data_IF_258577849397
#
_entry.id   IF_258577849397
#
_cell.length_a   1.000
_cell.length_b   1.000
_cell.length_c   1.000
_cell.angle_alpha   90.00
_cell.angle_beta   90.00
_cell.angle_gamma   90.00
#
_symmetry.space_group_name_H-M   'P 1'
#
loop_
_entity.id
_entity.type
_entity.pdbx_description
1 polymer ?
#
# COMPACT_ATOMS: atom_id res chain seq x y z
N UNK A 1 12.93 -6.83 -5.14
CA UNK A 1 11.86 -5.62 -6.37
C UNK A 1 11.46 -4.81 -5.42
N UNK A 2 11.52 -3.74 -5.98
CA UNK A 2 11.52 -2.34 -5.57
C UNK A 2 9.33 -1.97 -5.49
N UNK A 3 9.16 -1.58 -4.78
CA UNK A 3 7.72 -1.37 -4.14
C UNK A 3 8.25 0.05 -3.97
N UNK A 4 7.57 0.82 -4.71
CA UNK A 4 7.25 2.50 -4.18
C UNK A 4 5.93 2.65 -3.62
N UNK A 5 5.97 3.62 -2.64
CA UNK A 5 4.77 3.82 -2.18
C UNK A 5 4.78 5.31 -2.25
N UNK A 6 3.67 6.19 -3.18
CA UNK A 6 3.44 7.40 -3.32
C UNK A 6 2.18 7.97 -2.65
N UNK A 7 2.11 8.87 -1.74
CA UNK A 7 1.22 9.86 -1.05
C UNK A 7 0.71 10.92 -2.11
N UNK A 8 -0.39 11.25 -2.67
CA UNK A 8 -1.35 11.93 -3.49
C UNK A 8 -1.52 13.60 -2.60
N UNK A 9 -1.26 13.13 -1.64
CA UNK A 9 -1.66 14.44 -0.57
C UNK A 9 -1.08 14.45 0.56
N UNK A 10 -0.71 15.38 1.35
CA UNK A 10 -0.54 15.06 3.35
C UNK A 10 -1.42 14.09 4.04
N UNK A 11 -0.90 13.62 5.11
CA UNK A 11 -1.56 13.21 6.08
C UNK A 11 -2.32 12.18 5.15
N UNK A 12 -2.20 11.05 4.18
CA UNK A 12 -3.01 10.03 3.69
C UNK A 12 -2.73 8.67 4.44
N UNK A 13 -1.73 8.68 5.07
CA UNK A 13 -1.19 7.76 5.79
C UNK A 13 -0.03 6.52 4.80
N UNK A 14 0.38 7.09 3.94
CA UNK A 14 2.05 6.73 2.98
C UNK A 14 2.36 5.41 3.81
N UNK A 15 3.21 6.11 4.92
CA UNK A 15 3.88 5.28 5.72
C UNK A 15 3.57 4.55 6.51
N UNK A 16 2.71 4.74 7.37
CA UNK A 16 1.57 3.64 7.82
C UNK A 16 0.93 2.59 7.20
N UNK A 17 0.29 2.59 6.00
CA UNK A 17 -0.25 1.59 5.03
C UNK A 17 1.03 1.02 4.50
N UNK A 18 2.04 1.48 3.85
CA UNK A 18 3.61 0.61 3.84
C UNK A 18 3.65 -0.23 4.84
N UNK A 19 3.50 0.56 6.24
CA UNK A 19 4.50 -0.37 7.42
C UNK A 19 3.35 -1.69 7.64
N UNK A 20 2.32 -1.36 7.24
CA UNK A 20 0.82 -3.09 7.46
C UNK A 20 1.46 -3.41 6.27
N UNK A 21 1.08 -3.69 4.95
CA UNK A 21 2.05 -4.09 4.08
C UNK A 21 2.80 -4.57 4.30
N UNK A 22 4.31 -4.18 4.59
CA UNK A 22 5.50 -4.74 5.13
C UNK A 22 5.49 -5.87 5.95
N UNK A 23 4.59 -5.55 7.26
CA UNK A 23 4.47 -6.14 8.32
C UNK A 23 3.52 -7.52 7.83
N UNK A 24 2.63 -7.23 7.06
CA UNK A 24 1.39 -8.50 6.70
C UNK A 24 2.74 -9.41 6.24
N UNK A 25 3.31 -8.65 5.10
CA UNK A 25 4.31 -9.94 4.26
C UNK A 25 5.08 -10.40 4.91
N UNK A 26 5.72 -9.52 5.82
CA UNK A 26 6.88 -10.46 6.50
C UNK A 26 6.12 -11.56 7.18
N UNK A 27 4.75 -11.44 8.03
CA UNK A 27 4.38 -11.89 9.10
C UNK A 27 3.35 -13.24 8.22
N UNK A 28 2.75 -13.55 7.16
CA UNK A 28 2.33 -14.29 6.29
C UNK A 28 3.03 -15.23 5.55
N UNK A 29 3.89 -14.10 4.39
CA UNK A 29 5.41 -14.64 3.80
C UNK A 29 5.97 -14.84 4.50
N UNK A 30 6.74 -16.44 4.71
CA UNK A 30 7.61 -16.46 5.87
C UNK A 30 9.17 -15.83 4.98
N UNK A 31 9.26 -14.97 4.45
CA UNK A 31 10.62 -14.26 3.86
C UNK A 31 10.21 -12.83 3.47
N UNK A 32 10.49 -12.19 4.75
CA UNK A 32 10.90 -10.53 4.93
C UNK A 32 12.27 -10.53 5.92
N UNK A 33 13.27 -10.55 5.69
CA UNK A 33 14.33 -10.57 6.41
C UNK A 33 14.37 -9.04 6.78
N UNK A 34 13.75 -8.31 7.64
CA UNK A 34 14.70 -6.86 8.02
C UNK A 34 16.08 -7.32 8.67
N UNK A 35 16.98 -6.30 7.70
CA UNK A 35 17.88 -6.11 7.82
C UNK A 35 18.88 -6.42 9.01
N UNK A 36 19.53 -7.36 9.54
CA UNK A 36 20.42 -7.61 10.16
C UNK A 36 21.28 -8.92 9.95
N UNK A 37 22.08 -8.98 8.65
CA UNK A 37 23.22 -9.46 8.09
C UNK A 37 22.59 -11.45 7.44
N UNK A 38 23.05 -11.47 6.55
CA UNK A 38 22.77 -12.46 5.68
C UNK A 38 23.03 -14.18 5.38
N UNK A 39 22.50 -15.00 5.32
CA UNK A 39 22.59 -16.29 4.61
C UNK A 39 21.39 -16.78 4.14
N UNK A 40 21.85 -16.51 2.43
CA UNK A 40 20.71 -17.54 1.70
C UNK A 40 20.22 -18.88 1.87
N UNK A 41 18.71 -18.29 0.99
CA UNK A 41 18.20 -19.58 0.79
C UNK A 41 17.39 -19.04 -0.83
N UNK A 42 17.89 -19.14 -1.66
CA UNK A 42 17.29 -18.72 -2.65
C UNK A 42 15.65 -19.65 -3.33
N UNK A 43 14.82 -18.58 -2.87
CA UNK A 43 13.51 -18.33 -2.96
C UNK A 43 12.43 -17.80 -2.75
N UNK A 44 12.68 -16.27 -2.16
CA UNK A 44 11.98 -15.26 -2.01
C UNK A 44 12.68 -14.02 -2.65
N UNK A 45 11.64 -13.17 -3.08
CA UNK A 45 12.09 -12.01 -4.04
C UNK A 45 11.85 -10.97 -2.48
N UNK A 46 13.18 -10.34 -2.23
CA UNK A 46 13.61 -9.39 -1.62
C UNK A 46 12.53 -8.17 -2.15
N UNK A 47 11.71 -7.93 -1.38
CA UNK A 47 10.84 -6.36 -1.21
C UNK A 47 11.55 -5.47 -0.70
N UNK A 48 11.83 -4.40 -1.86
CA UNK A 48 12.34 -3.00 -1.41
C UNK A 48 10.98 -2.35 -1.32
N UNK A 49 10.63 -1.77 0.30
CA UNK A 49 9.59 -0.86 0.21
C UNK A 49 10.29 0.51 0.20
N UNK A 50 9.92 1.54 -0.37
CA UNK A 50 10.29 2.78 -0.22
C UNK A 50 8.85 3.89 0.01
N UNK A 51 9.01 4.83 0.87
CA UNK A 51 7.89 5.84 0.95
C UNK A 51 8.37 6.94 -0.08
N UNK A 52 8.01 7.01 -0.85
CA UNK A 52 8.44 8.67 -2.00
C UNK A 52 7.84 9.76 -1.76
N UNK A 53 6.94 9.91 -0.53
CA UNK A 53 6.46 11.24 -0.05
C UNK A 53 7.06 12.21 0.48
N UNK A 54 8.64 11.83 1.01
CA UNK A 54 9.33 12.83 1.77
C UNK A 54 10.88 12.63 1.06
N UNK A 55 10.98 12.25 0.04
CA UNK A 55 12.40 12.14 -0.84
C UNK A 55 12.64 12.68 -2.08
N UNK A 56 13.76 13.78 -2.18
CA UNK A 56 14.06 14.27 -3.05
C UNK A 56 14.48 13.65 -4.66
N UNK A 57 14.94 11.90 -4.29
CA UNK A 57 14.60 11.19 -5.09
C UNK A 57 13.55 10.55 -5.60
N UNK A 58 12.24 10.84 -5.52
CA UNK A 58 11.12 10.37 -5.17
C UNK A 58 11.04 9.88 -6.84
N UNK A 59 10.63 10.64 -7.48
CA UNK A 59 10.62 10.96 -8.66
C UNK A 59 11.35 9.55 -9.75
N UNK A 60 12.96 9.35 -9.74
CA UNK A 60 13.99 8.79 -10.23
C UNK A 60 13.18 7.12 -9.52
N UNK A 61 12.84 7.03 -8.43
CA UNK A 61 12.25 5.59 -7.73
C UNK A 61 11.00 5.38 -8.44
N UNK A 62 9.79 5.94 -8.65
CA UNK A 62 8.98 6.09 -9.03
C UNK A 62 9.01 5.55 -10.75
N UNK A 63 9.90 5.57 -11.44
CA UNK A 63 10.26 5.60 -12.69
C UNK A 63 11.09 3.91 -12.83
N UNK A 64 11.78 3.52 -11.89
CA UNK A 64 12.13 2.67 -11.84
C UNK A 64 11.71 1.67 -11.33
N UNK A 65 11.31 1.68 -10.37
CA UNK A 65 10.39 0.64 -9.58
C UNK A 65 9.45 -0.44 -10.17
N UNK A 66 9.49 -1.49 -9.36
CA UNK A 66 8.62 -3.06 -10.22
C UNK A 66 7.36 -2.49 -10.22
N UNK A 67 6.72 -1.98 -8.67
CA UNK A 67 5.39 -1.55 -8.51
C UNK A 67 4.95 0.03 -7.84
N UNK A 68 3.95 0.55 -8.13
CA UNK A 68 4.06 1.74 -7.85
C UNK A 68 2.36 1.37 -6.52
N UNK A 69 2.99 1.91 -5.14
CA UNK A 69 1.22 2.21 -4.90
C UNK A 69 1.60 3.20 -4.55
N UNK A 70 0.05 3.84 -5.33
CA UNK A 70 -0.10 5.57 -5.22
C UNK A 70 -1.41 4.94 -3.68
N UNK A 71 -0.99 6.13 -2.96
CA UNK A 71 -1.93 6.27 -1.76
C UNK A 71 -2.46 7.42 -1.55
N UNK A 72 -3.82 7.41 -1.53
CA UNK A 72 -5.10 8.02 -2.05
C UNK A 72 -5.80 8.43 -1.00
N UNK A 73 -6.07 9.47 -0.60
CA UNK A 73 -7.17 10.13 -0.01
C UNK A 73 -8.35 9.95 -0.77
N UNK A 74 -9.94 9.66 -0.27
CA UNK A 74 -10.80 9.21 -0.37
C UNK A 74 -11.67 10.87 -0.88
N UNK A 75 -10.85 11.56 -0.89
CA UNK A 75 -11.07 12.90 -2.02
C UNK A 75 -10.69 12.90 -3.17
N UNK A 76 -9.57 12.34 -3.74
CA UNK A 76 -8.78 12.36 -4.59
C UNK A 76 -7.66 13.15 -4.75
N UNK A 77 -7.80 13.91 -3.58
CA UNK A 77 -6.99 15.25 -3.55
C UNK A 77 -5.54 14.91 -4.31
N UNK A 78 -4.69 15.46 -4.92
CA UNK A 78 -3.56 14.91 -5.45
C UNK A 78 -3.79 14.24 -6.61
N UNK A 79 -4.63 13.23 -7.25
CA UNK A 79 -4.75 12.57 -8.41
C UNK A 79 -4.04 13.49 -9.46
N UNK A 80 -5.32 14.77 -9.59
CA UNK A 80 -4.93 15.66 -10.86
C UNK A 80 -3.10 16.17 -10.85
N UNK A 81 -2.58 16.09 -10.50
CA UNK A 81 -1.09 16.43 -10.38
C UNK A 81 -0.46 15.23 -10.55
N UNK A 82 -0.99 14.06 -9.98
CA UNK A 82 0.14 13.23 -10.22
C UNK A 82 -0.30 12.50 -11.83
N UNK A 83 -1.48 12.69 -12.15
CA UNK A 83 -1.69 12.32 -13.53
C UNK A 83 -1.44 13.43 -14.85
N UNK A 84 -0.48 14.53 -14.62
CA UNK A 84 -0.82 15.60 -15.08
C UNK A 84 1.28 15.70 -15.01
N UNK A 85 1.80 15.50 -13.87
CA UNK A 85 3.27 15.60 -13.83
C UNK A 85 4.11 14.60 -13.39
N UNK A 86 3.48 13.25 -13.52
CA UNK A 86 3.80 11.81 -13.87
C UNK A 86 3.37 11.39 -15.17
N UNK A 87 4.50 10.69 -15.85
CA UNK A 87 3.74 9.73 -17.01
C UNK A 87 3.38 7.96 -16.29
N UNK A 88 2.36 8.42 -15.10
CA UNK A 88 2.77 7.28 -14.54
C UNK A 88 1.43 6.25 -15.21
N UNK A 89 0.37 6.56 -16.09
CA UNK A 89 -0.44 5.66 -16.90
C UNK A 89 0.30 4.73 -17.70
N UNK A 90 1.77 4.90 -17.17
CA UNK A 90 2.37 3.88 -18.17
C UNK A 90 3.31 2.86 -17.56
N UNK A 91 2.70 3.16 -16.03
CA UNK A 91 3.48 2.15 -14.89
C UNK A 91 2.85 0.79 -14.49
N UNK A 92 3.58 0.24 -14.10
CA UNK A 92 2.73 -1.11 -12.46
C UNK A 92 2.04 0.10 -11.68
N UNK A 93 0.89 0.17 -11.67
CA UNK A 93 0.28 0.82 -10.10
C UNK A 93 -0.75 0.09 -9.84
N UNK A 94 -1.07 0.14 -8.14
CA UNK A 94 -2.08 0.00 -7.76
C UNK A 94 -2.26 1.14 -7.22
N UNK A 95 -3.82 1.47 -6.99
CA UNK A 95 -4.12 2.49 -6.09
C UNK A 95 -4.75 2.02 -4.48
N UNK A 96 -4.13 2.62 -3.60
CA UNK A 96 -4.61 2.59 -2.75
C UNK A 96 -5.21 3.26 -1.52
N UNK A 97 -6.59 3.24 -0.84
CA UNK A 97 -7.22 4.33 -0.57
C UNK A 97 -7.07 4.59 1.11
N UNK A 98 -6.44 5.35 1.66
CA UNK A 98 -5.88 4.89 3.05
C UNK A 98 -6.84 6.31 3.95
N UNK A 99 -7.00 5.29 4.90
CA UNK A 99 -7.33 6.54 6.17
C UNK A 99 -8.78 7.00 5.82
N UNK A 100 -9.75 5.79 5.25
CA UNK A 100 -11.19 6.08 4.85
C UNK A 100 -11.62 5.58 6.45
N UNK A 101 -12.91 5.97 6.60
CA UNK A 101 -14.36 5.75 7.20
C UNK A 101 -14.61 4.59 6.78
N UNK A 102 -15.40 3.35 7.51
CA UNK A 102 -16.46 2.29 6.67
C UNK A 102 -17.54 3.13 6.56
N UNK A 103 -18.51 2.57 5.34
CA UNK A 103 -19.16 2.76 4.22
C UNK A 103 -19.25 3.98 3.56
N UNK A 104 -17.98 4.20 3.21
CA UNK A 104 -17.52 5.01 1.96
C UNK A 104 -17.56 4.46 0.57
N UNK A 105 -17.95 3.43 0.19
CA UNK A 105 -18.08 2.63 -1.03
C UNK A 105 -18.16 3.65 -1.96
N UNK A 106 -19.16 4.45 -2.01
CA UNK A 106 -19.68 5.14 -3.19
C UNK A 106 -18.84 6.18 -3.76
N UNK A 107 -18.17 6.85 -2.93
CA UNK A 107 -16.70 7.89 -2.96
C UNK A 107 -15.76 7.14 -3.94
N UNK A 108 -15.55 5.59 -3.09
CA UNK A 108 -14.12 5.15 -3.59
C UNK A 108 -14.80 4.81 -5.49
N UNK A 109 -15.96 4.45 -5.56
CA UNK A 109 -16.67 4.12 -6.75
C UNK A 109 -16.68 5.13 -7.69
N UNK A 110 -16.64 6.45 -7.01
CA UNK A 110 -16.55 8.21 -7.87
C UNK A 110 -15.22 8.14 -8.20
N UNK A 111 -14.17 8.06 -7.54
CA UNK A 111 -12.85 8.18 -7.84
C UNK A 111 -12.63 7.17 -9.52
N UNK A 112 -12.84 5.93 -8.67
CA UNK A 112 -12.54 5.07 -9.76
C UNK A 112 -12.98 5.24 -11.16
N UNK A 113 -13.91 5.90 -11.40
CA UNK A 113 -15.02 6.44 -12.48
C UNK A 113 -13.95 7.73 -13.06
N UNK A 114 -13.96 8.76 -12.55
CA UNK A 114 -13.47 9.87 -12.74
C UNK A 114 -12.12 9.71 -13.15
N UNK A 115 -11.27 9.12 -12.54
CA UNK A 115 -10.28 8.97 -13.37
C UNK A 115 -9.94 7.30 -13.76
N UNK A 116 -10.70 6.41 -13.94
CA UNK A 116 -10.43 5.35 -15.04
C UNK A 116 -10.01 3.99 -14.41
N UNK A 117 -9.68 4.20 -13.07
CA UNK A 117 -9.23 2.92 -11.98
C UNK A 117 -9.66 2.13 -12.27
N UNK A 118 -9.16 1.00 -12.54
CA UNK A 118 -9.22 -0.69 -13.26
C UNK A 118 -10.07 -0.96 -10.93
N UNK A 119 -10.75 -1.20 -11.18
CA UNK A 119 -11.24 -2.14 -9.86
C UNK A 119 -10.49 -2.84 -9.31
N UNK A 120 -10.37 -3.91 -10.13
CA UNK A 120 -9.23 -4.94 -9.57
C UNK A 120 -7.19 -4.50 -9.18
N UNK A 121 -7.31 -2.99 -9.42
CA UNK A 121 -6.05 -3.03 -8.76
C UNK A 121 -5.96 -1.30 -7.67
N UNK A 122 -7.86 -1.44 -7.32
CA UNK A 122 -8.08 -0.32 -6.07
C UNK A 122 -8.07 -1.53 -4.67
N UNK A 123 -7.02 -1.02 -3.97
CA UNK A 123 -6.68 -1.19 -2.15
C UNK A 123 -7.36 -0.31 -1.62
N UNK A 124 -8.08 -0.68 -0.32
CA UNK A 124 -8.21 -0.20 0.53
C UNK A 124 -7.72 -0.48 2.22
N UNK A 125 -7.08 0.71 3.00
CA UNK A 125 -6.79 0.78 4.49
C UNK A 125 -7.83 1.61 4.98
N UNK A 126 -8.72 1.18 5.92
CA UNK A 126 -9.16 1.99 6.88
C UNK A 126 -8.94 2.78 7.66
N UNK A 127 -9.31 3.70 8.44
CA UNK A 127 -8.40 4.42 9.61
C UNK A 127 -8.86 3.42 10.65
N UNK A 128 -7.66 2.83 11.46
CA UNK A 128 -7.84 1.99 12.89
C UNK A 128 -7.17 2.34 13.85
N UNK A 129 -7.88 2.84 14.90
CA UNK A 129 -7.15 3.57 16.06
C UNK A 129 -6.53 2.92 17.09
N UNK A 130 -6.57 1.26 16.98
CA UNK A 130 -5.06 0.58 17.48
C UNK A 130 -4.33 0.33 16.89
N UNK A 131 -4.22 0.74 15.15
CA UNK A 131 -3.02 0.73 14.13
C UNK A 131 -2.44 1.95 14.33
N UNK A 132 -2.87 3.01 14.25
CA UNK A 132 -2.45 4.26 14.63
C UNK A 132 -1.36 4.38 15.52
N UNK A 133 -2.10 3.98 16.64
CA UNK A 133 -1.16 3.66 18.12
C UNK A 133 0.20 3.02 17.88
N UNK A 134 0.10 1.53 16.93
CA UNK A 134 0.77 0.54 16.98
C UNK A 134 1.68 1.70 16.15
N UNK A 135 1.44 2.29 15.10
CA UNK A 135 2.29 3.04 14.09
C UNK A 135 3.51 3.77 14.99
N UNK A 136 2.70 4.86 15.45
CA UNK A 136 2.95 5.71 16.40
C UNK A 136 4.53 5.18 17.74
N UNK A 137 4.06 4.06 17.74
CA UNK A 137 4.93 3.21 19.07
C UNK A 137 5.70 2.07 18.03
N UNK A 138 5.72 2.17 16.62
CA UNK A 138 6.55 1.07 16.42
C UNK A 138 6.42 -0.03 16.31
N UNK A 139 5.12 -0.41 16.94
CA UNK A 139 4.68 -1.75 17.30
C UNK A 139 3.57 -2.54 15.98
N UNK A 140 3.90 -2.28 14.83
CA UNK A 140 2.67 -2.60 13.88
C UNK A 140 2.98 -4.08 13.49
N UNK A 141 4.38 -4.60 13.59
CA UNK A 141 4.11 -6.29 13.32
C UNK A 141 3.49 -7.03 14.57
N UNK A 142 3.57 -6.52 15.62
CA UNK A 142 3.01 -7.11 16.94
C UNK A 142 1.42 -6.51 16.80
N UNK A 143 0.94 -5.69 16.75
CA UNK A 143 -0.55 -5.31 16.38
C UNK A 143 -0.79 -6.03 15.30
N UNK A 144 -0.53 -6.18 13.82
CA UNK A 144 -1.04 -7.51 13.23
C UNK A 144 -0.90 -9.06 13.71
N UNK A 145 -0.17 -9.17 14.03
CA UNK A 145 0.39 -10.81 14.75
C UNK A 145 -0.72 -10.48 16.01
N UNK A 146 -1.32 -9.86 17.21
CA UNK A 146 -2.18 -9.88 17.83
C UNK A 146 -3.56 -10.04 16.92
N UNK A 147 -3.77 -9.26 16.28
CA UNK A 147 -4.94 -9.03 15.56
C UNK A 147 -5.31 -10.26 14.79
N UNK A 148 -4.51 -10.75 14.41
CA UNK A 148 -4.83 -12.26 13.92
C UNK A 148 -5.51 -13.30 14.94
N UNK A 149 -4.86 -13.56 15.92
CA UNK A 149 -4.98 -14.29 17.19
C UNK A 149 -6.44 -13.83 17.95
N UNK A 150 -6.56 -12.47 17.77
CA UNK A 150 -8.18 -12.28 18.78
C UNK A 150 -8.36 -11.34 17.91
N UNK A 151 -9.04 -10.75 16.83
CA UNK A 151 -9.66 -9.87 16.30
C UNK A 151 -10.93 -9.92 17.18
N UNK A 152 -11.28 -8.98 17.89
CA UNK A 152 -12.45 -8.83 18.73
C UNK A 152 -14.09 -8.20 18.50
N UNK A 153 -13.82 -7.20 16.84
CA UNK A 153 -14.35 -6.22 16.95
C UNK A 153 -14.91 -6.63 14.89
N UNK A 154 -16.16 -5.86 14.83
CA UNK A 154 -16.00 -5.95 13.14
C UNK A 154 -15.26 -4.94 12.60
N UNK A 155 -14.45 -4.13 13.18
CA UNK A 155 -14.06 -2.98 12.38
C UNK A 155 -12.49 -3.80 12.77
N UNK A 156 -11.62 -4.10 13.66
CA UNK A 156 -10.87 -4.92 13.26
C UNK A 156 -10.73 -6.22 12.21
N UNK A 157 -11.72 -7.00 12.22
CA UNK A 157 -11.53 -8.05 11.46
C UNK A 157 -11.72 -7.15 10.07
N UNK A 158 -12.59 -6.15 9.79
CA UNK A 158 -12.61 -5.50 8.28
C UNK A 158 -11.46 -4.22 8.09
N UNK A 159 -10.68 -4.37 9.08
CA UNK A 159 -9.12 -3.57 8.50
C UNK A 159 -8.28 -4.71 8.53
N UNK A 160 -7.91 -6.09 9.35
CA UNK A 160 -7.16 -7.21 8.71
C UNK A 160 -7.80 -8.05 7.20
N UNK A 161 -9.12 -7.78 6.92
CA UNK A 161 -9.22 -8.34 5.60
C UNK A 161 -8.63 -7.03 4.81
N UNK A 162 -8.61 -6.40 5.19
CA UNK A 162 -8.58 -4.96 3.94
C UNK A 162 -6.80 -5.24 3.64
N UNK A 163 -6.09 -5.08 5.09
CA UNK A 163 -4.35 -5.25 4.72
C UNK A 163 -3.99 -6.16 3.88
N UNK A 164 -4.66 -7.33 4.32
CA UNK A 164 -4.75 -8.79 3.67
C UNK A 164 -5.37 -8.59 1.74
N UNK A 165 -6.08 -8.37 2.06
CA UNK A 165 -6.26 -7.68 0.61
C UNK A 165 -4.99 -6.55 -0.39
N UNK A 166 -4.78 -5.75 0.22
CA UNK A 166 -3.53 -5.14 -0.28
C UNK A 166 -2.25 -5.50 -0.48
N UNK A 167 -2.10 -6.32 1.12
CA UNK A 167 -0.84 -7.09 0.29
C UNK A 167 -0.74 -8.40 -0.76
N UNK A 168 -2.18 -8.59 -0.46
CA UNK A 168 -2.20 -9.83 -1.78
C UNK A 168 -2.00 -9.63 -3.25
N UNK A 169 -2.35 -8.11 -3.31
CA UNK A 169 -2.29 -7.05 -4.35
C UNK A 169 -0.94 -6.88 -4.56
N UNK A 170 -0.97 -5.87 -3.39
CA UNK A 170 0.40 -6.01 -3.87
C UNK A 170 1.54 -7.13 -4.40
N UNK A 171 1.83 -8.45 -3.44
CA UNK A 171 2.04 -9.72 -4.00
C UNK A 171 1.88 -9.84 -5.66
N UNK A 172 0.47 -9.79 -5.46
CA UNK A 172 0.30 -10.12 -7.40
C UNK A 172 0.52 -9.38 -8.73
N UNK A 173 0.35 -8.03 -8.15
CA UNK A 173 0.72 -6.98 -9.23
C UNK A 173 2.39 -6.67 -9.38
N UNK A 174 3.17 -6.46 -7.83
CA UNK A 174 4.64 -6.67 -8.46
C UNK A 174 5.04 -8.02 -9.54
N UNK A 175 4.84 -9.22 -8.90
CA UNK A 175 4.61 -9.64 -10.34
C UNK A 175 4.65 -10.19 -11.50
N UNK A 176 4.01 -9.10 -11.62
CA UNK A 176 3.27 -8.87 -13.51
C UNK A 176 4.40 -7.32 -13.70
N UNK A 177 5.34 -7.35 -13.46
CA UNK A 177 6.27 -6.32 -14.07
C UNK A 177 5.96 -6.26 -15.61
N UNK A 178 5.76 -4.89 -16.31
CA UNK A 178 5.48 -4.78 -17.55
C UNK A 178 3.97 -4.38 -17.71
N UNK A 179 3.17 -4.76 -16.92
CA UNK A 179 1.77 -4.73 -16.92
C UNK A 179 1.65 -3.19 -17.15
N UNK A 180 0.97 -2.76 -18.05
CA UNK A 180 1.38 -0.85 -18.26
C UNK A 180 -0.58 -0.71 -17.54
N UNK A 181 -0.84 -0.09 -16.83
CA UNK A 181 -2.05 0.41 -16.52
C UNK A 181 -2.37 1.81 -17.53
N UNK A 182 -3.39 1.52 -18.41
CA UNK A 182 -4.20 2.24 -19.52
C UNK A 182 -4.92 2.54 -18.77
N UNK A 183 -5.67 3.63 -18.55
CA UNK A 183 -7.08 4.47 -18.28
C UNK A 183 -6.93 5.53 -19.55
#
# INVERSE_FOLDING_TARGET
>A
MQIAFYGTARNVGTSANMAAVQAFLANDCPYVETMRQPEKSAAAKDFIFTDCSQIPEAEAIMETCDLLVLNLSISGRGLETVYTAYSIVRKNVIFLIGKYIQNQSEEVMRIAREYRMEQSRICMIPYHPGFARAYEHEKVPRFLKGQKQSANSCADRYFNQQVERASKAVLIYANRKGDLFYG
#
